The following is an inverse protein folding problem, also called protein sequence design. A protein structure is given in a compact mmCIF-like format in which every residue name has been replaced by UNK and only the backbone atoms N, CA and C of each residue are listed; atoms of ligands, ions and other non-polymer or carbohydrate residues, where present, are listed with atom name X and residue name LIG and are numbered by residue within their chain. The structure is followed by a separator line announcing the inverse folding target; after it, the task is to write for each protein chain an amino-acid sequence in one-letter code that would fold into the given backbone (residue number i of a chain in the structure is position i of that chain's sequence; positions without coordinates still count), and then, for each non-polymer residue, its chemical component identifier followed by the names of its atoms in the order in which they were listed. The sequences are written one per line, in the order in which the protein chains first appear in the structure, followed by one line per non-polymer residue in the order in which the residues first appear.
data_IF_350479901564
#
_entry.id   IF_350479901564
#
_cell.length_a   1.000
_cell.length_b   1.000
_cell.length_c   1.000
_cell.angle_alpha   90.00
_cell.angle_beta   90.00
_cell.angle_gamma   90.00
#
_symmetry.space_group_name_H-M   'P 1'
#
loop_
_entity.id
_entity.type
_entity.pdbx_description
1 polymer ?
#
# COMPACT_ATOMS: atom_id res chain seq x y z
N UNK A 1 16.65 -15.67 -1.46
CA UNK A 1 17.00 -14.07 -1.04
C UNK A 1 16.76 -14.20 0.62
N UNK A 2 17.95 -13.57 1.35
CA UNK A 2 17.43 -13.44 3.21
C UNK A 2 15.97 -12.43 3.11
N UNK A 3 15.39 -12.85 3.24
CA UNK A 3 14.54 -11.97 4.65
C UNK A 3 14.69 -10.85 5.66
N UNK A 4 16.02 -11.23 6.27
CA UNK A 4 16.60 -10.90 7.82
C UNK A 4 16.37 -9.26 7.55
N UNK A 5 16.93 -8.80 6.74
CA UNK A 5 17.01 -6.97 6.96
C UNK A 5 15.75 -6.82 6.52
N UNK A 6 14.39 -7.08 6.04
CA UNK A 6 13.41 -6.66 5.69
C UNK A 6 12.56 -6.91 7.36
N UNK A 7 12.73 -7.69 8.52
CA UNK A 7 12.68 -7.96 9.70
C UNK A 7 13.18 -7.10 10.30
N UNK A 8 14.66 -6.86 10.01
CA UNK A 8 15.17 -5.14 10.84
C UNK A 8 14.62 -3.88 10.24
N UNK A 9 14.16 -3.60 9.50
CA UNK A 9 13.58 -2.50 9.00
C UNK A 9 11.92 -2.75 9.16
N UNK A 10 11.43 -3.56 9.30
CA UNK A 10 9.94 -3.99 9.77
C UNK A 10 9.54 -4.69 10.66
N UNK A 11 10.37 -4.29 11.95
CA UNK A 11 9.93 -5.30 13.23
C UNK A 11 8.64 -5.90 13.19
N UNK A 12 7.15 -5.23 13.31
CA UNK A 12 6.14 -5.75 13.48
C UNK A 12 5.99 -6.78 12.43
N UNK A 13 6.30 -7.21 11.32
CA UNK A 13 6.47 -8.50 10.39
C UNK A 13 6.72 -9.74 11.68
N UNK A 14 7.16 -9.70 12.79
CA UNK A 14 7.31 -10.60 13.96
C UNK A 14 5.98 -11.52 14.25
N UNK A 15 4.73 -10.10 14.62
CA UNK A 15 3.71 -10.00 15.35
C UNK A 15 2.74 -9.99 14.72
N UNK A 16 2.63 -10.12 12.97
CA UNK A 16 1.59 -10.16 12.08
C UNK A 16 1.28 -11.92 11.84
N UNK A 17 0.21 -12.16 11.83
CA UNK A 17 -0.08 -13.47 10.84
C UNK A 17 1.06 -13.80 9.75
N UNK A 18 1.39 -15.07 9.66
CA UNK A 18 2.21 -16.07 8.86
C UNK A 18 2.08 -15.56 7.62
N UNK A 19 0.46 -15.61 7.05
CA UNK A 19 0.15 -15.78 5.71
C UNK A 19 0.57 -14.27 5.48
N UNK A 20 0.13 -13.17 5.91
CA UNK A 20 0.47 -11.53 5.58
C UNK A 20 2.14 -11.65 5.50
N UNK A 21 2.67 -12.11 6.53
CA UNK A 21 4.17 -12.23 6.71
C UNK A 21 4.97 -12.45 5.51
N UNK A 22 4.40 -13.59 4.96
CA UNK A 22 4.62 -14.49 3.83
C UNK A 22 4.39 -13.30 2.35
N UNK A 23 3.43 -12.68 2.53
CA UNK A 23 3.05 -12.04 1.35
C UNK A 23 4.14 -10.56 1.32
N UNK A 24 4.64 -10.18 2.84
CA UNK A 24 5.37 -9.25 2.52
C UNK A 24 6.79 -9.60 1.99
N UNK A 25 7.50 -10.68 2.55
CA UNK A 25 8.46 -11.29 1.64
C UNK A 25 8.24 -11.36 0.48
N UNK A 26 7.15 -11.96 0.01
CA UNK A 26 6.98 -12.05 -1.38
C UNK A 26 6.99 -10.96 -2.10
N UNK A 27 6.37 -9.66 -1.73
CA UNK A 27 6.31 -8.42 -2.51
C UNK A 27 7.46 -7.57 -2.67
N UNK A 28 8.69 -7.60 -1.45
CA UNK A 28 9.63 -7.12 -1.25
C UNK A 28 10.59 -8.00 -1.76
N UNK A 29 10.56 -9.23 -2.33
CA UNK A 29 11.54 -9.96 -2.30
C UNK A 29 12.88 -9.46 -2.96
N UNK A 30 12.72 -8.31 -4.40
CA UNK A 30 13.51 -7.63 -4.65
C UNK A 30 14.48 -6.90 -4.43
N UNK A 31 13.72 -6.44 -3.38
CA UNK A 31 13.47 -4.80 -2.74
C UNK A 31 15.13 -4.57 -2.13
N UNK A 32 15.94 -3.79 -2.69
CA UNK A 32 17.39 -3.34 -2.77
C UNK A 32 17.65 -2.71 -1.11
N UNK A 33 18.97 -2.82 -0.77
CA UNK A 33 18.94 -2.20 0.84
C UNK A 33 18.38 -0.21 1.24
N UNK A 34 18.67 0.21 -0.61
CA UNK A 34 18.42 1.48 -0.54
C UNK A 34 16.59 1.65 -0.19
N UNK A 35 16.23 1.05 -1.25
CA UNK A 35 14.98 1.00 -0.74
C UNK A 35 14.40 1.01 1.10
N UNK A 36 14.61 -0.44 1.41
CA UNK A 36 14.47 -0.66 2.94
C UNK A 36 14.74 -0.19 4.04
N UNK A 37 15.88 1.11 3.54
CA UNK A 37 16.60 1.78 4.47
C UNK A 37 15.53 2.96 4.38
N UNK A 38 14.97 3.17 3.05
CA UNK A 38 13.95 4.91 3.70
C UNK A 38 12.91 4.43 3.60
N UNK A 39 12.43 3.35 4.27
CA UNK A 39 10.92 3.06 5.21
C UNK A 39 10.63 3.41 6.24
N UNK A 40 9.62 4.07 6.48
CA UNK A 40 9.06 4.78 7.80
C UNK A 40 8.03 4.24 8.44
N UNK A 41 7.94 4.07 9.06
CA UNK A 41 6.68 3.39 9.96
C UNK A 41 6.25 4.00 11.00
N UNK A 42 4.61 4.55 10.70
CA UNK A 42 3.90 4.89 11.72
C UNK A 42 2.49 4.17 12.23
N UNK A 43 2.41 4.52 13.41
CA UNK A 43 1.52 3.91 13.41
C UNK A 43 0.05 5.15 13.98
N UNK A 44 -0.73 4.80 13.71
CA UNK A 44 -1.92 5.82 13.50
C UNK A 44 -3.08 5.52 14.36
N UNK A 45 -3.77 6.38 15.56
CA UNK A 45 -5.09 5.52 16.01
C UNK A 45 -5.98 5.79 14.57
N UNK A 46 -7.64 4.71 15.52
CA UNK A 46 -8.46 4.87 14.48
C UNK A 46 -9.23 6.11 13.93
N UNK A 47 -9.42 5.78 13.02
CA UNK A 47 -10.33 7.37 12.16
C UNK A 47 -9.47 8.29 11.67
N UNK A 48 -8.22 7.93 11.36
CA UNK A 48 -7.18 9.38 11.03
C UNK A 48 -6.87 8.59 9.30
N UNK A 49 -7.19 10.48 8.48
CA UNK A 49 -7.02 10.55 7.82
C UNK A 49 -5.85 10.70 6.85
N UNK A 50 -4.81 9.63 5.92
CA UNK A 50 -3.68 9.66 6.25
C UNK A 50 -3.26 9.91 4.86
N UNK A 51 -4.40 10.02 3.85
CA UNK A 51 -4.38 9.85 2.41
C UNK A 51 -5.91 11.02 2.04
N UNK A 52 -5.64 11.75 1.39
CA UNK A 52 -7.09 12.70 1.04
C UNK A 52 -6.75 13.24 -0.42
N UNK A 53 -7.85 13.06 -1.39
CA UNK A 53 -7.84 12.83 -2.82
C UNK A 53 -7.62 14.05 -3.39
N UNK A 54 -7.08 14.35 -4.46
CA UNK A 54 -6.50 15.49 -5.34
C UNK A 54 -5.56 16.62 -4.47
N UNK A 55 -4.53 15.48 -3.21
CA UNK A 55 -3.58 16.33 -2.40
C UNK A 55 -2.27 15.75 -3.34
N UNK A 56 -1.48 16.40 -3.56
CA UNK A 56 -0.19 16.02 -4.09
C UNK A 56 0.37 14.45 -3.68
N UNK A 57 0.71 13.54 -4.64
CA UNK A 57 1.21 12.46 -4.38
C UNK A 57 2.85 12.30 -4.42
N UNK A 58 3.24 12.33 -3.02
CA UNK A 58 4.27 12.29 -2.66
C UNK A 58 4.74 10.77 -1.70
N UNK A 59 4.18 10.23 -1.37
CA UNK A 59 3.99 9.01 0.08
C UNK A 59 3.42 7.82 -0.94
N UNK A 60 3.79 6.45 -0.76
CA UNK A 60 2.62 5.24 -1.20
C UNK A 60 3.18 4.72 0.37
N UNK A 61 2.07 4.28 0.68
CA UNK A 61 1.77 3.31 1.64
C UNK A 61 1.25 2.08 1.67
N UNK A 62 1.73 1.04 2.98
CA UNK A 62 0.93 0.46 2.58
C UNK A 62 1.10 -0.32 3.69
N UNK A 63 -0.08 -1.18 4.65
CA UNK A 63 -0.71 -0.88 5.20
C UNK A 63 0.23 -2.70 6.33
N UNK A 64 0.59 -2.54 7.24
CA UNK A 64 0.87 -3.55 7.84
C UNK A 64 0.17 -4.38 8.73
N UNK A 65 -0.67 -3.44 9.60
CA UNK A 65 -1.28 -3.73 10.90
C UNK A 65 -3.26 -2.88 10.77
N UNK A 66 -4.41 -3.40 10.79
CA UNK A 66 -5.10 -2.98 10.73
C UNK A 66 -6.27 -2.79 9.44
N UNK A 67 -6.88 -2.01 9.65
CA UNK A 67 -7.96 -1.65 8.51
C UNK A 67 -8.29 -0.29 8.46
N UNK A 68 -8.73 -0.48 6.88
CA UNK A 68 -8.53 1.21 6.45
C UNK A 68 -9.58 1.07 5.53
N UNK A 69 -10.21 2.23 5.14
CA UNK A 69 -11.44 2.57 4.03
C UNK A 69 -10.89 3.14 3.10
N UNK A 70 -11.08 3.33 2.09
CA UNK A 70 -11.30 4.24 0.69
C UNK A 70 -12.75 4.78 0.61
N UNK A 71 -12.27 5.82 0.45
CA UNK A 71 -13.46 6.76 -0.59
C UNK A 71 -13.13 7.45 -1.32
N UNK A 72 -13.69 7.20 -2.56
CA UNK A 72 -13.50 7.75 -4.18
C UNK A 72 -14.65 8.80 -4.32
N UNK A 73 -14.62 9.76 -3.68
CA UNK A 73 -15.48 10.90 -3.95
C UNK A 73 -15.74 11.68 -5.33
N UNK A 74 -15.33 11.13 -6.27
CA UNK A 74 -15.71 11.35 -7.68
C UNK A 74 -16.19 10.29 -8.54
N UNK A 75 -16.57 9.13 -7.57
CA UNK A 75 -18.11 8.48 -7.75
C UNK A 75 -19.11 8.26 -6.21
N UNK A 76 -19.27 9.61 -6.18
CA UNK A 76 -20.45 9.75 -5.50
C UNK A 76 -20.00 9.50 -3.62
N UNK A 77 -18.69 9.12 -3.86
CA UNK A 77 -18.60 9.04 -2.07
C UNK A 77 -18.54 7.98 -2.06
N UNK A 78 -18.14 6.88 -3.15
CA UNK A 78 -18.34 5.32 -2.58
C UNK A 78 -17.09 5.31 -1.96
N UNK A 79 -17.74 3.74 -0.60
CA UNK A 79 -16.54 3.62 0.02
C UNK A 79 -16.35 2.04 -0.06
N UNK A 80 -14.31 1.96 -0.58
CA UNK A 80 -14.30 0.83 -0.49
C UNK A 80 -14.00 0.31 0.80
N UNK A 81 -13.91 -1.12 1.37
CA UNK A 81 -13.41 -1.71 2.62
C UNK A 81 -12.28 -2.78 2.07
N UNK A 82 -10.85 -2.15 2.35
CA UNK A 82 -9.96 -3.18 2.51
C UNK A 82 -9.48 -4.32 3.65
N UNK A 83 -10.71 -4.49 4.32
CA UNK A 83 -10.42 -5.17 5.79
C UNK A 83 -10.00 -6.34 5.27
N UNK A 84 -10.40 -7.51 4.36
CA UNK A 84 -10.59 -8.61 3.87
C UNK A 84 -9.52 -9.29 2.83
N UNK A 85 -8.63 -7.91 2.61
CA UNK A 85 -7.55 -8.72 1.91
C UNK A 85 -6.18 -8.65 2.54
N UNK A 86 -5.56 -9.92 1.91
CA UNK A 86 -4.24 -10.64 2.31
C UNK A 86 -3.46 -10.00 1.79
N UNK A 87 -3.69 -9.49 0.19
CA UNK A 87 -2.38 -9.05 0.21
C UNK A 87 -1.65 -8.06 0.02
N UNK A 88 -0.09 -7.62 -0.27
CA UNK A 88 0.16 -6.17 -0.03
C UNK A 88 -0.39 -5.48 -1.00
N UNK A 89 -0.54 -4.11 -0.63
CA UNK A 89 -0.95 -3.46 -2.19
C UNK A 89 -0.11 -1.99 -1.47
N UNK A 90 0.59 -1.26 -2.42
CA UNK A 90 1.08 -0.30 -2.24
C UNK A 90 -0.07 1.07 -2.59
N UNK A 91 -0.86 1.65 -1.88
CA UNK A 91 -1.34 2.39 -1.89
C UNK A 91 -0.70 4.11 -2.21
N UNK A 92 -1.54 4.56 -3.80
CA UNK A 92 -0.59 5.59 -4.00
C UNK A 92 0.05 5.12 -5.39
N UNK A 93 0.75 3.34 -5.49
CA UNK A 93 1.24 3.42 -6.38
C UNK A 93 0.55 2.89 -7.91
N UNK A 94 -0.60 2.98 -8.32
CA UNK A 94 -0.93 3.33 -9.78
C UNK A 94 -1.14 4.66 -9.96
N UNK A 95 -0.78 5.48 -8.86
CA UNK A 95 -0.88 7.51 -9.50
C UNK A 95 0.46 7.45 -9.94
N UNK A 96 1.37 6.68 -8.62
CA UNK A 96 2.76 6.98 -9.91
C UNK A 96 3.34 6.07 -10.94
N UNK A 97 2.61 4.65 -11.22
CA UNK A 97 2.67 3.97 -12.71
C UNK A 97 1.93 4.85 -13.66
N UNK A 98 0.79 5.81 -13.70
CA UNK A 98 -0.19 6.52 -14.42
C UNK A 98 0.43 8.00 -14.62
N UNK A 99 1.62 8.16 -13.37
CA UNK A 99 2.05 9.42 -13.95
C UNK A 99 1.09 10.46 -13.06
N UNK A 100 0.17 10.45 -12.39
CA UNK A 100 -0.87 11.30 -11.78
C UNK A 100 -0.55 12.02 -10.46
N UNK A 101 -0.81 13.47 -10.65
CA UNK A 101 0.56 13.98 -9.48
C UNK A 101 -0.78 14.30 -8.47
N UNK A 102 -1.77 13.43 -8.36
CA UNK A 102 -2.79 13.82 -7.23
C UNK A 102 -3.51 12.36 -6.96
N UNK A 103 -3.50 11.98 -5.35
CA UNK A 103 -4.03 10.89 -5.22
C UNK A 103 -5.84 10.75 -5.87
N UNK A 104 -6.30 9.76 -6.31
CA UNK A 104 -7.19 9.70 -6.27
C UNK A 104 -8.83 8.97 -5.29
N UNK A 105 -7.85 8.76 -4.29
CA UNK A 105 -8.47 8.41 -2.97
C UNK A 105 -8.50 9.12 -1.86
N UNK A 106 -10.01 9.08 -1.06
CA UNK A 106 -9.19 9.30 0.36
C UNK A 106 -8.85 8.05 1.44
N UNK A 107 -8.08 7.85 1.91
CA UNK A 107 -7.93 6.61 3.16
C UNK A 107 -7.97 7.35 4.32
N UNK A 108 -8.60 6.36 5.22
CA UNK A 108 -8.94 6.52 6.39
C UNK A 108 -8.45 5.49 6.73
N UNK A 109 -8.23 5.54 8.51
CA UNK A 109 -8.12 4.25 8.85
C UNK A 109 -9.74 3.99 10.03
N UNK A 110 -9.90 2.41 10.07
CA UNK A 110 -11.22 2.17 10.83
C UNK A 110 -10.76 1.43 11.87
N UNK A 111 -9.18 0.67 11.91
CA UNK A 111 -8.94 0.30 13.41
C UNK A 111 -7.50 0.90 13.49
N UNK A 112 -7.04 1.04 14.90
CA UNK A 112 -5.16 1.55 14.67
C UNK A 112 -4.63 0.85 14.19
N UNK A 113 -3.73 1.68 13.21
CA UNK A 113 -3.17 0.95 11.82
C UNK A 113 -1.75 0.98 12.19
N UNK A 114 -0.79 0.42 11.73
CA UNK A 114 0.67 0.34 11.36
C UNK A 114 0.62 0.51 10.16
N UNK A 115 1.44 1.10 9.75
CA UNK A 115 1.28 1.59 8.05
C UNK A 115 2.84 2.02 7.69
N UNK A 116 3.67 1.44 6.85
CA UNK A 116 4.86 1.39 5.98
C UNK A 116 4.86 2.75 5.29
N UNK A 117 5.33 3.27 5.18
CA UNK A 117 5.46 4.79 4.47
C UNK A 117 7.05 5.02 3.60
N UNK A 118 6.56 4.93 2.26
CA UNK A 118 7.87 4.66 1.31
C UNK A 118 7.55 6.04 0.05
N UNK A 119 8.84 6.79 -0.10
CA UNK A 119 8.89 8.45 -0.82
C UNK A 119 8.38 7.54 -1.73
N UNK A 120 7.47 8.69 -2.99
CA UNK A 120 7.71 8.56 -3.92
C UNK A 120 8.32 8.24 -5.03
N UNK A 121 9.53 9.11 -4.82
CA UNK A 121 10.78 8.93 -5.63
C UNK A 121 11.48 7.57 -5.76
N UNK A 122 11.58 6.94 -4.10
CA UNK A 122 12.12 5.88 -3.72
C UNK A 122 11.34 4.47 -4.62
N UNK A 123 9.79 4.77 -4.27
CA UNK A 123 9.21 3.82 -5.16
C UNK A 123 9.57 3.68 -6.45
N UNK A 124 9.44 4.74 -7.07
CA UNK A 124 9.59 4.89 -8.66
C UNK A 124 10.76 4.28 -9.04
N UNK A 125 11.98 4.76 -8.36
CA UNK A 125 13.12 4.43 -9.05
C UNK A 125 13.06 2.91 -8.94
N UNK A 126 12.72 1.92 -7.63
CA UNK A 126 12.52 0.54 -7.63
C UNK A 126 11.42 0.22 -9.15
N UNK A 127 10.59 0.39 -8.97
CA UNK A 127 9.70 0.13 -10.39
C UNK A 127 10.00 -0.05 -11.77
N UNK A 128 11.37 0.85 -11.31
CA UNK A 128 12.17 0.92 -12.76
C UNK A 128 13.48 0.25 -13.07
N UNK A 129 13.59 0.00 -11.78
CA UNK A 129 15.09 -0.89 -11.44
C UNK A 129 15.13 -2.49 -11.17
N UNK A 130 13.39 -2.83 -11.14
CA UNK A 130 13.52 -4.36 -10.80
C UNK A 130 13.49 -5.03 -12.12
N UNK A 131 14.16 -6.63 -11.88
CA UNK A 131 14.03 -7.49 -12.92
C UNK A 131 13.10 -8.35 -12.90
N UNK A 132 12.23 -7.82 -12.17
CA UNK A 132 10.73 -8.68 -11.93
C UNK A 132 9.35 -7.21 -12.91
N UNK A 133 8.54 -8.28 -12.88
CA UNK A 133 7.60 -6.61 -13.67
C UNK A 133 6.85 -6.06 -13.07
N UNK A 134 7.25 -5.48 -11.65
CA UNK A 134 6.74 -4.92 -10.58
C UNK A 134 5.25 -3.54 -11.13
N UNK A 135 5.84 -3.26 -12.09
CA UNK A 135 4.91 -2.20 -12.72
C UNK A 135 3.97 -2.91 -12.92
N UNK A 136 3.23 -4.30 -13.78
CA UNK A 136 2.55 -5.22 -13.84
C UNK A 136 2.46 -5.92 -13.22
N UNK A 137 2.49 -5.77 -11.63
CA UNK A 137 2.10 -6.85 -10.80
C UNK A 137 1.33 -5.37 -9.80
N UNK A 138 1.72 -4.38 -9.79
CA UNK A 138 1.07 -3.30 -8.93
C UNK A 138 -0.08 -2.80 -9.76
N UNK A 139 -0.14 -2.80 -10.60
CA UNK A 139 -1.20 -2.68 -11.92
C UNK A 139 -2.68 -4.23 -12.01
N UNK A 140 -2.15 -5.22 -11.81
CA UNK A 140 -3.11 -6.30 -11.40
C UNK A 140 -3.51 -6.05 -9.89
N UNK A 141 -2.98 -5.42 -8.74
CA UNK A 141 -3.26 -5.62 -7.93
C UNK A 141 -4.06 -4.15 -7.92
N UNK A 142 -4.13 -3.19 -8.06
CA UNK A 142 -4.73 -1.97 -8.08
C UNK A 142 -5.84 -2.27 -8.89
N UNK A 143 -6.04 -3.17 -9.99
CA UNK A 143 -7.09 -3.72 -10.82
C UNK A 143 -7.97 -4.63 -10.03
N UNK A 144 -7.34 -5.39 -9.63
CA UNK A 144 -8.39 -6.40 -8.65
C UNK A 144 -8.87 -5.55 -7.40
N UNK A 145 -8.59 -4.82 -6.61
CA UNK A 145 -8.64 -3.64 -5.47
C UNK A 145 -10.58 -3.09 -6.07
N UNK A 146 -9.91 -2.30 -7.35
CA UNK A 146 -11.19 -1.78 -7.72
C UNK A 146 -12.49 -2.79 -8.28
N UNK A 147 -12.17 -3.97 -8.72
CA UNK A 147 -13.26 -4.64 -9.02
C UNK A 147 -13.68 -5.39 -8.00
N UNK A 148 -13.17 -5.51 -6.91
CA UNK A 148 -13.69 -5.87 -5.21
C UNK A 148 -14.58 -5.12 -4.89
N UNK A 149 -13.93 -3.57 -4.86
CA UNK A 149 -14.65 -2.65 -4.44
C UNK A 149 -15.78 -2.45 -5.16
N UNK A 150 -16.16 -2.37 -6.52
CA UNK A 150 -17.38 -2.69 -7.45
C UNK A 150 -18.47 -3.65 -7.11
N UNK A 151 -17.97 -4.59 -6.86
CA UNK A 151 -19.12 -6.11 -6.72
C UNK A 151 -19.23 -5.50 -5.01
N UNK A 152 -18.93 -4.94 -3.96
CA UNK A 152 -19.17 -4.46 -2.99
C UNK A 152 -20.36 -3.52 -3.45
N UNK A 153 -20.59 -2.66 -4.22
CA UNK A 153 -21.34 -1.42 -4.63
C UNK A 153 -22.44 -2.10 -5.07
N UNK A 154 -22.44 -3.26 -5.75
CA UNK A 154 -23.58 -3.97 -6.26
C UNK A 154 -24.87 -4.72 -4.95
N UNK A 155 -24.70 -4.24 -4.07
CA UNK A 155 -25.41 -4.83 -2.77
C UNK A 155 -26.18 -3.82 -1.95
#
# INVERSE_FOLDING_TARGET
MECKYLYQVLPFLNEIDKKKRERFEEYFYSAPVWLMDSFQIVELDAGVVFVKENTPVDTIYIIGRGMIKATDYRIYGITYDFMRFEGVYAMGGMEVIMDLDRYCTTLETVTPCTIVKIAKEKYASWLNSDIRDLKLEATIQGHNLFEQGQNRRAF
#
